data_IF_406998322648
#
_entry.id   IF_406998322648
#
_cell.length_a   1.000
_cell.length_b   1.000
_cell.length_c   1.000
_cell.angle_alpha   90.00
_cell.angle_beta   90.00
_cell.angle_gamma   90.00
#
_symmetry.space_group_name_H-M   'P 1'
#
loop_
_entity.id
_entity.type
_entity.pdbx_description
1 polymer ?
#
# COMPACT_ATOMS: atom_id res chain seq x y z
N UNK A 1 21.85 -10.86 -5.26
CA UNK A 1 19.82 -10.99 -4.16
C UNK A 1 19.50 -9.60 -4.83
N UNK A 2 18.58 -9.41 -5.31
CA UNK A 2 17.64 -8.70 -5.30
C UNK A 2 16.41 -8.77 -4.38
N UNK A 3 16.30 -8.40 -2.83
CA UNK A 3 15.82 -8.37 -1.91
C UNK A 3 14.15 -8.19 -2.40
N UNK A 4 13.68 -8.95 -2.04
CA UNK A 4 12.20 -9.31 -2.82
C UNK A 4 11.60 -8.13 -1.79
N UNK A 5 10.65 -7.96 -1.97
CA UNK A 5 9.72 -6.48 -1.16
C UNK A 5 9.10 -7.87 -0.09
N UNK A 6 9.31 -7.25 1.38
CA UNK A 6 8.63 -8.04 2.20
C UNK A 6 6.93 -8.24 2.10
N UNK A 7 6.97 -9.76 2.20
CA UNK A 7 5.30 -10.33 1.97
C UNK A 7 3.75 -9.23 1.96
N UNK A 8 4.54 -9.14 3.54
CA UNK A 8 2.99 -8.35 4.52
C UNK A 8 2.86 -7.11 3.62
N UNK A 9 4.10 -6.35 3.16
CA UNK A 9 3.65 -5.10 2.19
C UNK A 9 2.94 -5.50 0.72
N UNK A 10 3.94 -6.78 -0.15
CA UNK A 10 3.59 -7.17 -1.60
C UNK A 10 1.55 -7.55 -0.83
N UNK A 11 1.34 -8.36 -0.28
CA UNK A 11 -0.30 -8.74 -0.33
C UNK A 11 -0.96 -7.13 -0.49
N UNK A 12 -0.35 -6.67 0.58
CA UNK A 12 -1.42 -5.45 0.55
C UNK A 12 -1.82 -4.85 -0.34
N UNK A 13 -0.20 -4.18 -1.02
CA UNK A 13 0.04 -3.20 -2.15
C UNK A 13 -0.85 -4.42 -3.38
N UNK A 14 -1.19 -5.62 -3.37
CA UNK A 14 -1.71 -6.27 -4.50
C UNK A 14 -3.52 -6.53 -3.79
N UNK A 15 -3.96 -6.44 -3.02
CA UNK A 15 -5.24 -6.42 -2.64
C UNK A 15 -5.72 -4.99 -2.97
N UNK A 16 -5.08 -3.75 -2.43
CA UNK A 16 -5.40 -2.33 -3.01
C UNK A 16 -5.05 -1.88 -4.41
N UNK A 17 -4.18 -2.35 -5.02
CA UNK A 17 -4.29 -2.10 -6.52
C UNK A 17 -5.16 -3.19 -7.11
N UNK A 18 -6.31 -2.35 -7.42
CA UNK A 18 -7.30 -2.66 -8.40
C UNK A 18 -6.73 -3.27 -9.88
N UNK A 19 -6.73 -4.32 -10.26
CA UNK A 19 -6.23 -4.57 -11.59
C UNK A 19 -6.98 -4.04 -12.87
N UNK A 20 -8.43 -3.63 -12.45
CA UNK A 20 -9.03 -3.22 -13.14
C UNK A 20 -8.59 -1.62 -13.70
N UNK A 21 -7.94 -1.21 -12.59
CA UNK A 21 -7.24 0.51 -13.72
C UNK A 21 -6.21 0.49 -13.97
N UNK A 22 -6.26 1.23 -14.68
CA UNK A 22 -4.89 1.23 -15.79
C UNK A 22 -3.43 1.96 -14.77
N UNK A 23 -4.30 2.80 -13.83
CA UNK A 23 -3.30 3.65 -13.10
C UNK A 23 -2.24 2.44 -12.42
N UNK A 24 -3.48 1.58 -11.38
CA UNK A 24 -2.99 0.53 -10.34
C UNK A 24 -2.20 -0.48 -11.03
N UNK A 25 -2.53 -0.99 -12.34
CA UNK A 25 -1.79 -1.81 -13.60
C UNK A 25 -0.41 -1.50 -13.64
N UNK A 26 -0.10 -0.42 -13.89
CA UNK A 26 1.17 0.73 -14.50
C UNK A 26 1.71 0.42 -13.01
N UNK A 27 0.95 0.40 -11.72
CA UNK A 27 1.85 0.68 -10.23
C UNK A 27 2.14 -0.72 -9.98
N UNK A 28 1.39 -1.75 -10.19
CA UNK A 28 2.21 -3.10 -9.39
C UNK A 28 2.94 -3.46 -10.38
N UNK A 29 3.27 -3.05 -12.02
CA UNK A 29 4.56 -3.27 -12.38
C UNK A 29 5.62 -3.07 -11.94
N UNK A 30 5.56 -2.04 -10.88
CA UNK A 30 6.99 -1.12 -9.94
C UNK A 30 7.37 -2.59 -9.24
N UNK A 31 6.71 -3.34 -8.67
CA UNK A 31 6.38 -3.93 -7.34
C UNK A 31 7.80 -4.72 -7.35
N UNK A 32 8.18 -5.42 -8.44
CA UNK A 32 9.45 -6.27 -8.54
C UNK A 32 10.89 -5.16 -8.29
N UNK A 33 10.67 -3.92 -8.69
CA UNK A 33 11.80 -3.12 -8.37
C UNK A 33 11.31 -2.44 -7.03
N UNK A 34 10.81 -2.67 -5.96
CA UNK A 34 10.40 -1.78 -4.87
C UNK A 34 11.29 -2.54 -3.65
N UNK A 35 11.81 -1.87 -2.67
CA UNK A 35 12.06 -1.98 -1.83
C UNK A 35 11.38 -0.92 -0.71
N UNK A 36 11.49 -1.75 0.06
CA UNK A 36 11.11 -0.87 1.66
C UNK A 36 12.70 -0.43 2.09
N UNK A 37 12.41 0.87 2.35
CA UNK A 37 13.14 1.87 2.50
C UNK A 37 13.55 2.25 4.55
N UNK A 38 12.76 2.44 4.51
CA UNK A 38 12.18 2.20 6.10
C UNK A 38 10.56 1.87 6.56
N UNK A 39 10.37 1.67 7.97
CA UNK A 39 8.94 1.86 8.40
C UNK A 39 8.43 2.89 9.43
N UNK A 40 7.76 3.13 9.79
CA UNK A 40 6.88 3.99 10.84
C UNK A 40 7.69 3.22 12.10
N UNK A 41 7.87 3.65 13.02
CA UNK A 41 8.10 3.40 14.30
C UNK A 41 7.04 3.14 15.39
N UNK A 42 6.09 3.62 15.23
CA UNK A 42 4.55 4.10 15.86
C UNK A 42 3.57 2.62 15.77
N UNK A 43 4.65 1.39 15.11
CA UNK A 43 3.88 0.03 15.00
C UNK A 43 3.01 0.15 13.69
N UNK A 44 2.19 1.07 13.15
CA UNK A 44 0.80 0.69 12.45
C UNK A 44 1.48 0.43 10.89
N UNK A 45 2.79 -0.07 11.03
CA UNK A 45 2.94 -0.30 9.70
C UNK A 45 2.93 0.38 8.30
N UNK A 46 2.91 1.70 8.19
CA UNK A 46 3.34 2.41 6.85
C UNK A 46 4.94 2.36 6.88
N UNK A 47 5.02 2.05 5.42
CA UNK A 47 6.14 1.45 4.88
C UNK A 47 6.66 2.40 3.76
N UNK A 48 7.84 3.31 4.15
CA UNK A 48 8.19 4.04 2.57
C UNK A 48 9.29 3.30 1.79
N UNK A 49 8.74 3.91 0.89
CA UNK A 49 9.76 2.64 -0.42
C UNK A 49 10.86 3.67 -1.44
N UNK A 50 12.34 3.03 -1.84
CA UNK A 50 12.66 3.26 -2.81
C UNK A 50 12.28 2.34 -4.07
N UNK A 51 12.61 3.24 -4.82
CA UNK A 51 12.46 2.85 -6.64
C UNK A 51 13.33 3.49 -7.53
N UNK A 52 14.13 2.74 -8.05
CA UNK A 52 14.76 3.19 -9.23
C UNK A 52 14.12 3.46 -10.44
N UNK A 53 13.86 4.91 -10.60
CA UNK A 53 12.49 5.68 -11.36
C UNK A 53 13.47 4.86 -13.19
N UNK A 54 15.00 4.41 -13.63
CA UNK A 54 15.57 4.40 -14.38
C UNK A 54 15.45 2.66 -15.11
N UNK A 55 14.33 1.97 -13.68
CA UNK A 55 14.16 0.44 -13.50
C UNK A 55 12.75 0.39 -14.09
N UNK A 56 11.90 1.13 -14.14
CA UNK A 56 10.44 1.19 -14.19
C UNK A 56 9.81 2.79 -14.80
N UNK A 57 8.46 1.84 -15.73
CA UNK A 57 7.78 3.23 -16.14
C UNK A 57 7.12 4.06 -15.09
N UNK A 58 6.73 5.48 -15.34
CA UNK A 58 5.73 6.03 -14.04
C UNK A 58 4.34 5.83 -14.49
N UNK A 59 3.23 5.49 -13.40
CA UNK A 59 2.38 5.19 -14.04
C UNK A 59 1.61 6.31 -14.10
N UNK A 60 0.59 6.77 -14.64
CA UNK A 60 -0.20 7.68 -15.46
C UNK A 60 -1.48 8.79 -14.22
N UNK A 61 -0.60 8.69 -12.90
CA UNK A 61 -0.95 9.64 -11.32
C UNK A 61 -0.75 10.91 -11.56
N UNK A 62 0.38 11.31 -12.52
CA UNK A 62 0.15 13.04 -12.61
C UNK A 62 1.58 12.93 -11.74
N UNK A 63 2.27 14.45 -11.80
CA UNK A 63 3.80 14.66 -11.88
C UNK A 63 4.00 15.15 -10.13
N UNK A 64 2.54 15.52 -9.23
CA UNK A 64 2.52 15.28 -7.77
C UNK A 64 2.73 14.01 -7.25
N UNK A 65 2.76 14.56 -5.92
CA UNK A 65 2.24 13.64 -4.90
C UNK A 65 0.49 13.27 -4.68
N UNK A 66 -0.03 12.03 -5.01
CA UNK A 66 -1.30 11.63 -4.45
C UNK A 66 -1.78 10.59 -3.92
N UNK A 67 -2.67 10.80 -3.74
CA UNK A 67 -3.18 9.23 -3.19
C UNK A 67 -3.70 8.69 -4.80
N UNK A 68 -2.40 7.35 -4.79
CA UNK A 68 -2.91 6.16 -5.62
C UNK A 68 -4.17 5.14 -5.87
N UNK A 69 -4.30 5.27 -4.15
CA UNK A 69 -5.22 4.20 -4.04
C UNK A 69 -5.42 3.92 -2.40
N UNK A 70 -6.53 4.13 -2.24
CA UNK A 70 -7.32 3.98 -0.73
C UNK A 70 -8.67 2.94 -0.61
N UNK A 71 -8.27 2.69 0.44
CA UNK A 71 -9.13 1.35 1.10
C UNK A 71 -9.31 0.88 2.18
N UNK A 72 -10.58 1.36 2.57
CA UNK A 72 -11.84 1.12 4.46
C UNK A 72 -11.25 -0.07 4.53
N UNK A 73 -11.30 -0.10 5.99
CA UNK A 73 -10.71 -1.47 6.55
C UNK A 73 -11.93 -1.83 7.12
N UNK A 74 -12.56 -2.57 6.68
CA UNK A 74 -14.30 -3.13 7.97
C UNK A 74 -13.53 -4.38 8.09
N UNK A 75 -14.22 -4.84 9.28
CA UNK A 75 -13.68 -5.62 10.44
C UNK A 75 -15.24 -6.68 10.30
N UNK A 76 -14.98 -7.81 10.62
CA UNK A 76 -16.45 -9.04 10.58
C UNK A 76 -17.29 -8.41 11.39
N UNK A 77 -17.50 -7.12 12.38
CA UNK A 77 -18.74 -6.85 13.03
C UNK A 77 -19.12 -5.84 12.16
N UNK A 78 -18.48 -5.42 11.19
CA UNK A 78 -18.73 -4.06 10.19
C UNK A 78 -18.64 -2.83 10.58
N UNK A 79 -17.47 -2.45 11.54
CA UNK A 79 -16.74 -1.53 12.08
C UNK A 79 -15.26 -1.45 10.77
N UNK A 80 -15.55 0.15 10.82
CA UNK A 80 -14.53 0.70 10.07
C UNK A 80 -13.48 1.40 10.93
N UNK A 81 -12.20 0.72 11.39
CA UNK A 81 -11.34 1.45 12.39
C UNK A 81 -10.88 1.85 11.70
N UNK A 82 -10.31 2.36 10.19
CA UNK A 82 -9.29 2.72 9.91
C UNK A 82 -9.08 2.70 8.29
N UNK A 83 -7.74 2.77 7.71
CA UNK A 83 -8.27 2.73 6.16
C UNK A 83 -6.30 1.95 5.61
N UNK A 84 -6.26 1.59 4.66
CA UNK A 84 -4.80 1.67 4.24
C UNK A 84 -4.52 2.90 3.16
N UNK A 85 -3.75 3.73 3.09
CA UNK A 85 -3.76 4.65 1.68
C UNK A 85 -2.09 4.21 0.86
N UNK A 86 -2.23 4.02 -0.33
CA UNK A 86 -1.12 3.55 -1.55
C UNK A 86 -0.49 5.00 -2.20
N UNK A 87 0.82 5.69 -1.81
CA UNK A 87 0.90 7.00 -2.52
C UNK A 87 1.57 6.96 -3.56
N UNK A 88 1.94 7.50 -4.71
CA UNK A 88 2.40 8.10 -5.37
C UNK A 88 3.00 9.17 -5.94
N UNK A 89 4.05 9.42 -6.61
CA UNK A 89 4.90 10.56 -6.25
C UNK A 89 5.01 10.65 -7.52
N UNK A 90 5.00 11.52 -8.86
CA UNK A 90 5.55 11.41 -9.82
C UNK A 90 5.43 10.21 -10.60
N UNK A 91 4.14 9.77 -10.72
CA UNK A 91 4.04 8.14 -10.98
C UNK A 91 4.44 6.82 -10.69
N UNK A 92 5.62 6.82 -9.91
CA UNK A 92 5.94 6.22 -8.74
C UNK A 92 5.64 6.31 -7.43
N UNK A 93 5.57 4.62 -7.03
CA UNK A 93 4.95 4.54 -6.00
C UNK A 93 5.78 4.55 -4.80
N UNK A 94 5.66 5.58 -3.65
CA UNK A 94 6.45 6.17 -2.57
C UNK A 94 6.27 5.96 -1.06
N UNK A 95 4.67 5.25 -0.96
CA UNK A 95 4.44 4.90 0.37
C UNK A 95 3.31 4.45 0.55
N UNK A 96 3.05 3.05 1.32
CA UNK A 96 1.89 2.97 1.82
C UNK A 96 1.65 3.42 3.44
N UNK A 97 0.48 3.63 3.55
CA UNK A 97 0.25 3.73 5.09
C UNK A 97 -1.14 3.66 5.37
N UNK A 98 -0.89 3.09 6.68
CA UNK A 98 -2.10 2.58 7.44
C UNK A 98 -2.25 3.48 8.57
N UNK A 99 -3.79 4.13 8.12
CA UNK A 99 -4.25 5.17 9.03
C UNK A 99 -5.31 4.52 10.32
N UNK A 100 -5.15 4.54 11.45
CA UNK A 100 -6.38 4.88 12.66
C UNK A 100 -6.91 5.54 13.17
N UNK A 101 -8.32 5.22 12.78
CA UNK A 101 -9.44 6.20 13.22
C UNK A 101 -10.04 5.77 14.91
N UNK A 102 -9.68 4.22 15.43
CA UNK A 102 -9.70 3.76 16.77
C UNK A 102 -8.86 4.10 18.18
N UNK A 103 -9.43 3.89 18.79
CA UNK A 103 -8.82 4.01 20.12
C UNK A 103 -8.40 2.40 20.63
N UNK A 104 -9.66 1.66 20.01
CA UNK A 104 -10.33 0.68 20.34
C UNK A 104 -9.67 -0.62 20.24
N UNK A 105 -9.16 -0.68 18.63
CA UNK A 105 -9.25 -1.35 17.95
C UNK A 105 -7.67 -1.38 16.84
N UNK A 106 -6.60 -2.42 17.06
CA UNK A 106 -5.23 -2.07 16.52
C UNK A 106 -5.70 -2.24 15.24
N UNK A 107 -5.13 -1.27 14.35
CA UNK A 107 -5.03 -1.06 13.14
C UNK A 107 -3.62 -0.68 13.04
N UNK A 108 -2.98 -2.17 12.38
CA UNK A 108 -1.67 -2.22 11.83
C UNK A 108 -1.69 -2.84 10.46
N UNK A 109 -0.13 -2.63 9.93
CA UNK A 109 -0.66 -3.28 8.35
C UNK A 109 -0.94 -5.22 8.63
N UNK A 110 -0.92 -5.91 9.78
CA UNK A 110 -1.02 -7.44 9.47
C UNK A 110 -2.56 -6.97 9.46
N UNK A 111 -3.18 -6.35 10.36
CA UNK A 111 -4.71 -6.59 10.72
C UNK A 111 -5.53 -5.86 9.62
N UNK A 112 -4.81 -4.73 8.38
CA UNK A 112 -5.41 -4.65 7.71
C UNK A 112 -5.06 -5.55 6.38
N UNK A 113 -3.74 -6.27 6.23
CA UNK A 113 -3.68 -7.18 5.33
C UNK A 113 -5.35 -8.33 5.69
N UNK A 114 -5.38 -8.93 6.99
CA UNK A 114 -6.72 -9.70 7.12
C UNK A 114 -7.53 -9.11 7.00
N UNK A 115 -8.15 -8.00 7.10
CA UNK A 115 -9.43 -7.24 6.58
C UNK A 115 -9.77 -6.79 4.91
N UNK A 116 -8.70 -6.44 4.76
CA UNK A 116 -8.48 -6.60 2.89
C UNK A 116 -8.80 -8.02 2.29
N UNK A 117 -8.64 -9.32 3.09
CA UNK A 117 -8.71 -10.24 2.23
C UNK A 117 -10.02 -10.46 2.21
N UNK A 118 -10.63 -11.22 0.82
CA UNK A 118 -11.96 -11.86 0.23
C UNK A 118 -12.28 -12.53 1.51
N UNK A 119 -13.39 -12.70 1.81
CA UNK A 119 -14.08 -13.42 2.81
C UNK A 119 -14.36 -15.23 2.24
N UNK A 120 -13.28 -15.87 3.19
CA UNK A 120 -13.72 -17.41 2.50
C UNK A 120 -14.58 -18.20 2.25
#
# INVERSE_FOLDING_TARGET
>A
MTDSLPEDVADVLDLVLNPDEPAHVALRRQLPQLRVLSRCQCGCGTAYFELSADAVEPAPTGPGTVVAADVQLVTETGECPGEVLVFAQGGYLSWLEVCSWSDDIEVNLAAARRWLQPPS
#
